data_IF_260420562750
#
_entry.id   IF_260420562750
#
_cell.length_a   1.000
_cell.length_b   1.000
_cell.length_c   1.000
_cell.angle_alpha   90.00
_cell.angle_beta   90.00
_cell.angle_gamma   90.00
#
_symmetry.space_group_name_H-M   'P 1'
#
loop_
_entity.id
_entity.type
_entity.pdbx_description
1 polymer ?
#
# COMPACT_ATOMS: atom_id res chain seq x y z
N UNK A 1 20.73 2.93 6.98
CA UNK A 1 19.19 2.31 7.78
C UNK A 1 17.73 2.77 6.91
N UNK A 2 17.66 4.33 7.15
CA UNK A 2 16.65 4.97 6.14
C UNK A 2 16.19 4.80 5.05
N UNK A 3 17.02 4.27 4.12
CA UNK A 3 17.07 3.46 2.84
C UNK A 3 16.20 2.36 2.82
N UNK A 4 16.89 1.92 3.67
CA UNK A 4 16.79 0.20 3.65
C UNK A 4 14.60 0.10 4.21
N UNK A 5 14.74 0.52 4.91
CA UNK A 5 13.21 1.15 5.25
C UNK A 5 12.24 1.48 4.57
N UNK A 6 12.94 2.46 3.33
CA UNK A 6 11.90 2.85 2.64
C UNK A 6 11.57 1.79 1.17
N UNK A 7 13.06 1.05 1.08
CA UNK A 7 12.76 -0.17 0.20
C UNK A 7 11.99 -1.09 0.68
N UNK A 8 11.58 -1.09 2.00
CA UNK A 8 10.67 -2.07 2.69
C UNK A 8 9.36 -1.67 2.02
N UNK A 9 8.97 -0.52 2.64
CA UNK A 9 7.49 -0.07 2.46
C UNK A 9 7.13 0.03 0.12
N UNK A 10 8.86 0.44 0.16
CA UNK A 10 8.63 0.50 -1.53
C UNK A 10 8.37 -1.17 -2.29
N UNK A 11 8.73 -2.05 -1.50
CA UNK A 11 8.69 -3.71 -1.54
C UNK A 11 7.28 -3.85 -1.86
N UNK A 12 6.38 -3.27 -1.02
CA UNK A 12 5.30 -3.81 0.15
C UNK A 12 4.38 -2.92 -1.09
N UNK A 13 4.39 -2.02 -1.37
CA UNK A 13 3.59 -0.90 -2.24
C UNK A 13 3.40 -1.83 -3.97
N UNK A 14 5.00 -1.88 -4.66
CA UNK A 14 4.98 -2.79 -5.40
C UNK A 14 4.15 -4.04 -5.41
N UNK A 15 4.29 -4.80 -4.16
CA UNK A 15 3.48 -6.06 -4.26
C UNK A 15 1.80 -5.52 -4.08
N UNK A 16 0.92 -3.90 -3.55
CA UNK A 16 0.00 -3.70 -3.67
C UNK A 16 -0.52 -3.78 -5.59
N UNK A 17 0.46 -3.07 -5.88
CA UNK A 17 0.51 -2.86 -7.12
C UNK A 17 -0.04 -4.29 -8.27
N UNK A 18 1.09 -5.13 -7.91
CA UNK A 18 0.66 -6.40 -8.97
C UNK A 18 -0.40 -7.45 -8.27
N UNK A 19 -0.42 -7.13 -6.84
CA UNK A 19 -1.63 -8.09 -6.66
C UNK A 19 -3.46 -7.35 -5.79
N UNK A 20 -3.31 -6.07 -6.24
CA UNK A 20 -4.19 -5.12 -5.70
C UNK A 20 -4.61 -5.09 -4.05
N UNK A 21 -3.91 -5.65 -3.15
CA UNK A 21 -3.79 -5.62 -1.82
C UNK A 21 -2.54 -6.18 -0.87
N UNK A 22 -2.51 -5.59 0.20
CA UNK A 22 -1.35 -5.75 0.98
C UNK A 22 -1.77 -5.67 2.20
N UNK A 23 -1.74 -6.49 3.28
CA UNK A 23 -1.76 -6.11 5.05
C UNK A 23 -0.09 -6.06 5.67
N UNK A 24 -0.40 -5.32 6.79
CA UNK A 24 0.84 -4.84 6.89
C UNK A 24 0.92 -4.93 8.71
N UNK A 25 1.31 -6.11 10.01
CA UNK A 25 0.99 -5.60 11.03
C UNK A 25 1.61 -4.07 11.47
N UNK A 26 1.25 -3.77 12.65
CA UNK A 26 1.54 -1.85 12.80
C UNK A 26 3.02 -1.88 13.99
N UNK A 27 3.09 -3.29 14.05
CA UNK A 27 4.83 -3.07 14.52
C UNK A 27 5.53 -3.20 13.28
N UNK A 28 5.50 -3.57 12.12
CA UNK A 28 6.31 -3.90 10.81
C UNK A 28 6.14 -2.35 10.41
N UNK A 29 5.23 -1.54 9.95
CA UNK A 29 4.49 -0.59 9.72
C UNK A 29 5.64 0.76 10.30
N UNK A 30 5.51 0.49 11.84
CA UNK A 30 6.14 1.50 12.70
C UNK A 30 7.57 1.52 13.02
N UNK A 31 8.05 0.28 12.38
CA UNK A 31 9.73 -0.35 12.37
C UNK A 31 9.95 0.30 11.00
N UNK A 32 9.03 0.41 9.69
CA UNK A 32 9.70 1.08 8.11
C UNK A 32 9.70 2.53 8.40
N UNK A 33 8.13 3.12 9.11
CA UNK A 33 7.93 4.57 8.80
C UNK A 33 8.80 5.12 10.19
N UNK A 34 9.73 4.46 10.73
CA UNK A 34 10.58 4.98 11.93
C UNK A 34 9.74 5.75 12.74
N UNK A 35 8.13 5.55 13.14
CA UNK A 35 7.69 6.49 13.80
C UNK A 35 7.40 5.67 15.16
N UNK A 36 6.90 6.13 16.19
CA UNK A 36 6.33 5.27 17.39
C UNK A 36 5.22 5.92 17.98
N UNK A 37 4.60 6.27 17.10
CA UNK A 37 2.84 7.04 17.08
C UNK A 37 2.57 7.03 15.04
N UNK A 38 1.41 7.12 14.57
CA UNK A 38 1.15 7.20 13.67
C UNK A 38 0.86 8.66 13.85
N UNK A 39 1.37 9.52 12.78
CA UNK A 39 1.36 11.08 12.08
C UNK A 39 0.90 11.68 11.04
N UNK A 40 1.10 12.45 10.49
CA UNK A 40 0.65 12.57 8.96
C UNK A 40 1.84 12.48 8.42
N UNK A 41 2.97 12.36 8.66
CA UNK A 41 4.65 11.87 8.16
C UNK A 41 4.50 10.80 7.25
N UNK A 42 4.18 9.44 8.21
CA UNK A 42 4.12 8.06 7.46
C UNK A 42 3.54 7.94 6.23
N UNK A 43 2.31 8.53 6.23
CA UNK A 43 0.96 8.63 5.26
C UNK A 43 1.65 9.70 3.98
N UNK A 44 2.23 10.74 3.80
CA UNK A 44 2.89 11.26 2.88
C UNK A 44 4.15 10.51 2.34
N UNK A 45 4.90 9.56 3.02
CA UNK A 45 5.75 9.04 2.43
C UNK A 45 5.33 7.83 1.60
N UNK A 46 4.34 7.10 2.56
CA UNK A 46 3.38 6.14 1.73
C UNK A 46 2.94 6.62 0.20
N UNK A 47 2.40 8.21 0.20
CA UNK A 47 1.52 8.35 -1.00
C UNK A 47 2.94 8.49 -2.12
N UNK A 48 3.54 9.21 -1.80
CA UNK A 48 5.04 9.44 -2.30
C UNK A 48 5.42 8.34 -2.93
N UNK A 49 5.84 7.37 -2.70
CA UNK A 49 6.22 6.11 -3.03
C UNK A 49 5.11 5.44 -3.91
N UNK A 50 4.34 5.47 -3.61
CA UNK A 50 2.84 4.60 -4.73
C UNK A 50 2.95 5.68 -5.73
N UNK A 51 2.85 7.05 -5.62
CA UNK A 51 2.97 7.92 -7.11
C UNK A 51 3.96 7.55 -8.16
N UNK A 52 5.33 7.52 -6.79
CA UNK A 52 6.43 6.84 -7.91
C UNK A 52 5.88 5.65 -8.83
N UNK A 53 5.94 4.67 -7.54
CA UNK A 53 5.87 3.67 -8.73
C UNK A 53 4.62 3.53 -9.57
N UNK A 54 3.42 4.37 -9.20
CA UNK A 54 2.49 4.02 -10.53
C UNK A 54 3.16 4.59 -11.92
N UNK A 55 3.62 6.23 -11.52
CA UNK A 55 4.05 6.99 -13.17
C UNK A 55 5.64 5.92 -13.54
N UNK A 56 6.76 5.06 -12.37
CA UNK A 56 7.14 4.02 -13.68
C UNK A 56 6.80 2.99 -14.12
N UNK A 57 5.16 2.61 -13.37
CA UNK A 57 4.72 1.51 -14.22
C UNK A 57 3.63 2.04 -15.86
N UNK A 58 4.27 3.42 -15.56
CA UNK A 58 3.20 4.29 -17.36
C UNK A 58 2.16 4.76 -16.73
N UNK A 59 1.37 4.82 -15.20
CA UNK A 59 0.47 5.77 -15.31
C UNK A 59 0.63 7.40 -15.27
N UNK A 60 -0.12 8.03 -15.79
CA UNK A 60 0.20 9.65 -15.88
C UNK A 60 -0.42 10.16 -14.39
N UNK A 61 -1.37 9.42 -13.72
CA UNK A 61 -1.59 10.03 -12.73
C UNK A 61 -1.51 8.48 -11.43
N UNK A 62 -1.22 8.87 -10.37
CA UNK A 62 -1.68 7.78 -9.23
C UNK A 62 -2.82 6.74 -9.27
N UNK A 63 -2.99 5.99 -9.05
CA UNK A 63 -3.94 4.88 -8.53
C UNK A 63 -4.41 5.71 -7.14
N UNK A 64 -5.93 5.16 -7.32
CA UNK A 64 -6.73 5.77 -6.21
C UNK A 64 -5.94 4.28 -5.04
N UNK A 65 -5.29 5.16 -3.73
CA UNK A 65 -5.12 4.07 -2.61
C UNK A 65 -5.38 3.98 -1.59
N UNK A 66 -6.42 3.24 -1.36
CA UNK A 66 -7.34 2.75 0.36
C UNK A 66 -6.41 2.49 1.14
N UNK A 67 -6.67 2.77 2.34
CA UNK A 67 -5.95 2.31 4.13
C UNK A 67 -7.32 2.36 4.39
N UNK A 68 -7.33 0.65 5.16
CA UNK A 68 -8.25 0.00 5.94
C UNK A 68 -6.89 0.18 7.46
N UNK A 69 -7.64 0.55 8.31
CA UNK A 69 -6.63 0.56 9.57
C UNK A 69 -7.66 -0.50 10.50
N UNK A 70 -7.46 -1.50 11.23
CA UNK A 70 -7.34 -2.59 11.56
C UNK A 70 -6.97 -2.62 13.14
N UNK A 71 -7.07 -3.00 14.10
CA UNK A 71 -6.42 -2.92 15.69
C UNK A 71 -5.05 -3.74 15.74
N UNK A 72 -4.81 -4.54 14.93
CA UNK A 72 -3.54 -4.92 14.71
C UNK A 72 -2.45 -4.89 13.80
N UNK A 73 -3.47 -4.42 12.53
CA UNK A 73 -2.34 -4.24 10.89
C UNK A 73 -3.34 -2.74 10.06
N UNK A 74 -2.40 -2.52 9.44
CA UNK A 74 -2.91 -1.41 8.27
C UNK A 74 -3.01 -2.39 6.77
N UNK A 75 -4.17 -2.25 6.32
CA UNK A 75 -4.37 -2.66 4.75
C UNK A 75 -4.29 -1.44 3.65
N UNK A 76 -3.10 -2.08 2.89
CA UNK A 76 -3.64 -1.00 1.74
C UNK A 76 -4.02 -2.00 0.12
N UNK A 77 -4.98 -0.99 -0.33
CA UNK A 77 -5.79 -2.06 -1.48
C UNK A 77 -5.78 -0.92 -2.47
N UNK A 78 -5.40 -0.79 -3.25
CA UNK A 78 -5.52 -0.03 -4.99
C UNK A 78 -6.93 -0.49 -5.44
N UNK A 79 -7.23 0.31 -6.44
CA UNK A 79 -8.61 0.23 -7.01
C UNK A 79 -8.34 -1.15 -8.17
N UNK A 80 -9.25 -2.35 -8.80
CA UNK A 80 -8.84 -2.52 -9.42
C UNK A 80 -9.27 -2.08 -10.81
N UNK A 81 -8.21 -2.63 -12.05
CA UNK A 81 -7.82 -2.29 -13.06
C UNK A 81 -9.35 -3.10 -13.69
N UNK A 82 -9.49 -2.68 -15.61
CA UNK A 82 -10.49 -2.79 -16.08
C UNK A 82 -10.61 -4.33 -16.65
N UNK A 83 -9.43 -4.79 -16.52
CA UNK A 83 -9.05 -6.22 -17.23
C UNK A 83 -9.40 -7.38 -15.56
N UNK A 84 -9.58 -6.45 -14.25
CA UNK A 84 -9.84 -7.59 -12.94
C UNK A 84 -11.21 -7.67 -12.78
N UNK A 85 -11.36 -8.56 -12.39
CA UNK A 85 -12.92 -8.87 -11.36
C UNK A 85 -13.20 -8.83 -9.88
N UNK A 86 -13.93 -8.30 -9.71
CA UNK A 86 -14.50 -8.96 -8.67
C UNK A 86 -15.69 -9.27 -8.25
N UNK A 87 -15.71 -10.55 -7.79
CA UNK A 87 -16.75 -11.53 -7.51
C UNK A 87 -16.53 -11.70 -5.86
N UNK A 88 -18.00 -11.25 -5.68
CA UNK A 88 -18.46 -12.22 -4.03
C UNK A 88 -18.02 -13.55 -4.08
N UNK A 89 -17.93 -13.98 -2.64
CA UNK A 89 -17.71 -15.53 -2.59
C UNK A 89 -19.48 -16.34 -2.78
N UNK A 90 -20.15 -15.48 -2.28
CA UNK A 90 -21.98 -15.99 -2.63
C UNK A 90 -22.38 -15.99 -4.07
N UNK A 91 -21.14 -15.38 -5.46
CA UNK A 91 -21.47 -15.46 -6.48
C UNK A 91 -20.96 -17.40 -7.18
N UNK A 92 -19.71 -17.54 -6.29
CA UNK A 92 -18.97 -18.51 -6.60
C UNK A 92 -19.15 -20.02 -5.61
N UNK A 93 -19.94 -19.88 -5.13
CA UNK A 93 -20.95 -21.11 -4.00
C UNK A 93 -22.22 -21.61 -4.69
#
# INVERSE_FOLDING_TARGET
MERHREAQLRQVLDEVWLVGSKAIRWDEFYLWTGVQRIAKKPWRDVYRIWEELCQEQGCDEALPLTVLSKDFAVIFRRDAFEEEKETSIEELV
#
